data_IF_491996000533
#
_entry.id   IF_491996000533
#
_cell.length_a   1.000
_cell.length_b   1.000
_cell.length_c   1.000
_cell.angle_alpha   90.00
_cell.angle_beta   90.00
_cell.angle_gamma   90.00
#
_symmetry.space_group_name_H-M   'P 1'
#
loop_
_entity.id
_entity.type
_entity.pdbx_description
1 polymer ?
#
# COMPACT_ATOMS: atom_id res chain seq x y z
N UNK A 1 -0.70 -0.39 32.66
CA UNK A 1 -0.98 -1.24 30.90
C UNK A 1 -0.49 -0.30 29.97
N UNK A 2 0.69 -0.96 29.85
CA UNK A 2 1.77 0.22 28.55
C UNK A 2 3.12 -0.94 28.05
N UNK A 3 2.82 -2.07 28.25
CA UNK A 3 3.97 -2.86 28.03
C UNK A 3 3.64 -3.42 26.55
N UNK A 4 2.75 -3.41 25.61
CA UNK A 4 2.43 -4.18 24.34
C UNK A 4 2.98 -3.01 23.32
N UNK A 5 3.02 -1.61 23.03
CA UNK A 5 3.73 -1.06 22.13
C UNK A 5 4.55 -1.22 22.07
N UNK A 6 5.82 -1.09 22.90
CA UNK A 6 6.88 -1.36 23.14
C UNK A 6 7.69 -3.00 22.09
N UNK A 7 6.92 -3.53 22.73
CA UNK A 7 7.11 -5.30 22.60
C UNK A 7 6.65 -5.21 20.61
N UNK A 8 5.85 -4.53 19.86
CA UNK A 8 5.56 -4.51 18.33
C UNK A 8 7.01 -4.08 17.78
N UNK A 9 7.49 -2.91 18.35
CA UNK A 9 8.05 -1.87 17.48
C UNK A 9 9.35 -2.96 17.59
N UNK A 10 10.03 -3.42 18.68
CA UNK A 10 11.12 -4.50 18.63
C UNK A 10 10.84 -5.72 18.28
N UNK A 11 9.82 -6.35 17.83
CA UNK A 11 9.44 -7.83 16.85
C UNK A 11 9.58 -6.92 15.41
N UNK A 12 8.89 -5.59 15.29
CA UNK A 12 9.05 -5.38 13.58
C UNK A 12 10.66 -5.54 13.28
N UNK A 13 11.33 -4.66 14.12
CA UNK A 13 13.03 -4.30 14.22
C UNK A 13 13.86 -5.99 14.09
N UNK A 14 12.90 -6.80 14.72
CA UNK A 14 13.96 -7.91 14.96
C UNK A 14 13.54 -9.36 13.75
N UNK A 15 12.50 -8.72 12.84
CA UNK A 15 12.44 -9.24 12.10
C UNK A 15 12.71 -8.64 10.68
N UNK A 16 13.50 -7.62 10.50
CA UNK A 16 13.84 -7.39 9.89
C UNK A 16 15.54 -7.43 10.03
N UNK A 17 16.21 -7.96 10.64
CA UNK A 17 17.58 -8.15 10.84
C UNK A 17 17.34 -9.62 10.52
N UNK A 18 17.23 -10.80 10.40
CA UNK A 18 16.68 -12.02 9.91
C UNK A 18 17.13 -12.94 9.36
N UNK A 19 17.28 -12.69 8.26
CA UNK A 19 17.24 -12.56 6.76
C UNK A 19 18.16 -12.21 5.73
N UNK A 20 19.87 -12.95 5.96
CA UNK A 20 21.18 -12.52 5.25
C UNK A 20 21.17 -13.33 4.06
N UNK A 21 21.65 -12.69 3.02
CA UNK A 21 21.53 -13.72 1.53
C UNK A 21 20.87 -13.45 0.50
N UNK A 22 20.97 -13.05 -0.83
CA UNK A 22 21.79 -13.22 -1.58
C UNK A 22 21.29 -12.22 -2.32
N UNK A 23 22.31 -11.36 -3.68
CA UNK A 23 22.37 -10.55 -5.09
C UNK A 23 22.07 -11.91 -6.25
N UNK A 24 20.14 -11.93 -6.29
CA UNK A 24 19.93 -12.01 -7.67
C UNK A 24 18.30 -11.67 -7.51
N UNK A 25 17.62 -10.96 -7.92
CA UNK A 25 16.40 -10.06 -8.13
C UNK A 25 15.42 -11.40 -8.87
N UNK A 26 15.91 -12.30 -10.00
CA UNK A 26 15.54 -12.92 -10.64
C UNK A 26 14.87 -14.47 -9.28
N UNK A 27 13.63 -14.57 -9.33
CA UNK A 27 13.26 -15.77 -8.44
C UNK A 27 13.20 -15.30 -6.71
N UNK A 28 13.63 -14.37 -6.60
CA UNK A 28 13.42 -13.79 -5.42
C UNK A 28 11.96 -13.14 -5.21
N UNK A 29 11.40 -13.39 -3.77
CA UNK A 29 10.20 -12.66 -3.50
C UNK A 29 10.02 -11.32 -2.49
N UNK A 30 9.55 -10.30 -3.23
CA UNK A 30 9.53 -8.61 -2.32
C UNK A 30 8.31 -8.54 -1.75
N UNK A 31 8.51 -8.58 -0.41
CA UNK A 31 7.48 -8.08 0.33
C UNK A 31 7.62 -5.96 0.58
N UNK A 32 6.62 -5.47 0.37
CA UNK A 32 6.46 -4.23 0.89
C UNK A 32 5.82 -3.73 1.15
N UNK A 33 5.42 -2.41 1.86
CA UNK A 33 4.08 -2.03 2.55
C UNK A 33 4.83 -0.58 2.99
N UNK A 34 3.30 0.22 3.58
CA UNK A 34 3.36 1.44 3.79
C UNK A 34 3.09 1.17 5.13
N UNK A 35 2.71 2.25 6.17
CA UNK A 35 1.72 2.31 7.04
C UNK A 35 1.57 3.79 7.81
N UNK A 36 0.34 4.37 7.61
CA UNK A 36 0.34 5.30 7.42
C UNK A 36 -1.19 5.48 8.57
N UNK A 37 -0.44 6.69 9.82
CA UNK A 37 -1.46 6.87 11.20
C UNK A 37 -1.11 8.46 11.41
N UNK A 38 -2.28 9.22 11.27
CA UNK A 38 -2.76 10.64 11.40
C UNK A 38 -4.06 10.60 12.47
N UNK A 39 -3.06 11.28 13.48
CA UNK A 39 -3.72 12.12 14.34
C UNK A 39 -3.87 13.63 14.40
N UNK A 40 -5.24 13.78 14.43
CA UNK A 40 -5.79 15.29 14.17
C UNK A 40 -6.38 15.30 15.37
N UNK A 41 -5.54 16.37 16.08
CA UNK A 41 -6.56 16.55 17.94
C UNK A 41 -7.31 17.11 17.45
N UNK A 42 -8.08 16.50 18.20
CA UNK A 42 -9.81 16.86 18.31
C UNK A 42 -10.59 16.82 16.80
N UNK A 43 -9.92 16.02 16.16
CA UNK A 43 -10.79 16.65 14.37
C UNK A 43 -11.36 14.81 13.79
N UNK A 44 -10.45 13.79 14.85
CA UNK A 44 -10.31 12.58 14.30
C UNK A 44 -8.94 11.93 13.96
N UNK A 45 -8.89 10.57 13.63
CA UNK A 45 -7.33 9.76 13.35
C UNK A 45 -8.08 8.75 12.22
N UNK A 46 -7.03 9.04 11.51
CA UNK A 46 -7.01 8.27 10.09
C UNK A 46 -5.80 7.11 10.14
N UNK A 47 -5.70 5.77 10.21
CA UNK A 47 -5.18 4.75 9.99
C UNK A 47 -5.42 3.40 8.76
N UNK A 48 -4.12 3.47 7.97
CA UNK A 48 -4.37 2.95 6.59
C UNK A 48 -2.94 1.88 6.28
N UNK A 49 -3.21 1.36 5.25
CA UNK A 49 -2.12 1.06 4.63
C UNK A 49 -1.71 0.82 3.25
N UNK A 50 -0.85 1.32 2.42
CA UNK A 50 -1.15 1.89 1.34
C UNK A 50 0.21 1.82 -0.01
N UNK A 51 -0.03 0.33 -0.31
CA UNK A 51 -0.53 -0.58 0.28
C UNK A 51 0.65 -1.75 0.41
N UNK A 52 -0.01 -2.40 1.43
CA UNK A 52 1.17 -4.02 1.84
C UNK A 52 0.90 -4.97 0.86
N UNK A 53 2.23 -5.66 0.29
CA UNK A 53 1.79 -6.90 -0.91
C UNK A 53 3.12 -7.59 -0.90
N UNK A 54 3.06 -8.61 -1.88
CA UNK A 54 3.49 -9.77 -1.78
C UNK A 54 4.18 -10.12 -3.02
N UNK A 55 5.40 -10.06 -3.89
CA UNK A 55 5.79 -10.04 -5.48
C UNK A 55 6.63 -11.04 -5.68
N UNK A 56 6.70 -11.45 -6.56
CA UNK A 56 7.60 -12.11 -7.34
C UNK A 56 8.83 -11.91 -8.44
N UNK A 57 9.81 -11.55 -7.84
CA UNK A 57 10.66 -11.10 -9.31
C UNK A 57 10.63 -12.40 -10.46
N UNK A 58 10.16 -11.76 -11.77
CA UNK A 58 10.45 -12.70 -12.72
C UNK A 58 11.93 -12.53 -13.62
N UNK A 59 12.15 -11.55 -13.44
CA UNK A 59 13.56 -10.85 -14.15
C UNK A 59 14.05 -10.22 -13.15
N UNK A 60 15.20 -9.42 -13.22
CA UNK A 60 15.35 -8.63 -12.28
C UNK A 60 15.12 -6.88 -12.54
N UNK A 61 14.65 -6.62 -13.29
CA UNK A 61 13.27 -5.53 -13.04
C UNK A 61 11.90 -5.79 -13.17
N UNK A 62 11.23 -6.89 -13.59
CA UNK A 62 9.85 -7.33 -13.51
C UNK A 62 9.51 -7.86 -12.13
N UNK A 63 8.34 -7.38 -11.46
CA UNK A 63 7.65 -7.72 -10.32
C UNK A 63 5.97 -8.23 -10.47
N UNK A 64 5.29 -9.16 -10.32
CA UNK A 64 4.62 -8.83 -10.38
C UNK A 64 3.76 -9.65 -9.11
N UNK A 65 2.24 -9.70 -8.59
CA UNK A 65 2.23 -9.80 -7.32
C UNK A 65 0.99 -9.81 -7.16
N UNK A 66 0.78 -9.81 -5.68
CA UNK A 66 -0.97 -9.41 -4.74
C UNK A 66 -0.58 -8.23 -3.86
N UNK A 67 -1.37 -7.22 -3.69
CA UNK A 67 -1.07 -6.44 -2.52
C UNK A 67 -2.51 -6.38 -2.07
N UNK A 68 -2.74 -5.86 -0.82
CA UNK A 68 -4.05 -5.63 -0.31
C UNK A 68 -3.40 -4.12 0.49
N UNK A 69 -4.43 -3.45 0.19
CA UNK A 69 -4.69 -1.81 0.77
C UNK A 69 -5.98 -1.93 2.12
N UNK A 70 -6.05 -0.83 2.63
CA UNK A 70 -6.76 -0.37 3.88
C UNK A 70 -6.75 0.78 4.42
N UNK A 71 -7.60 2.04 4.26
CA UNK A 71 -8.10 2.92 5.26
C UNK A 71 -9.04 2.65 6.08
N UNK A 72 -9.05 3.50 7.33
CA UNK A 72 -10.10 3.65 8.21
C UNK A 72 -9.89 5.43 8.70
N UNK A 73 -10.98 6.10 8.38
CA UNK A 73 -10.80 7.31 8.92
C UNK A 73 -11.96 7.56 10.13
N UNK A 74 -12.03 7.72 10.77
CA UNK A 74 -12.54 8.31 12.18
C UNK A 74 -12.73 9.64 12.54
N UNK A 75 -14.21 10.30 12.53
CA UNK A 75 -14.29 11.93 13.10
C UNK A 75 -14.01 12.23 14.55
N UNK A 76 -13.53 13.04 14.52
CA UNK A 76 -13.35 13.39 16.27
C UNK A 76 -14.64 13.21 17.07
N UNK A 77 -15.95 13.80 16.08
CA UNK A 77 -16.76 13.28 17.20
C UNK A 77 -18.19 11.61 17.52
N UNK A 78 -16.65 11.07 16.49
CA UNK A 78 -17.29 9.57 16.75
C UNK A 78 -18.91 9.09 15.82
N UNK A 79 -19.21 10.06 15.18
CA UNK A 79 -20.54 9.95 14.18
C UNK A 79 -20.56 9.21 13.19
N UNK A 80 -18.82 9.58 12.48
CA UNK A 80 -18.58 9.07 11.10
C UNK A 80 -17.62 8.14 11.45
N UNK A 81 -17.50 6.99 10.96
CA UNK A 81 -16.07 5.99 10.64
C UNK A 81 -16.46 5.16 9.26
N UNK A 82 -15.39 5.81 8.36
CA UNK A 82 -15.44 5.31 6.84
C UNK A 82 -14.24 4.48 6.88
N UNK A 83 -14.58 3.10 6.50
CA UNK A 83 -13.48 2.45 5.97
C UNK A 83 -13.39 1.70 4.70
N UNK A 84 -12.60 1.88 4.27
CA UNK A 84 -12.23 1.09 2.39
C UNK A 84 -11.16 0.55 2.47
N UNK A 85 -11.39 -0.81 1.79
CA UNK A 85 -10.66 -2.00 1.36
C UNK A 85 -10.65 -2.10 -0.04
N UNK A 86 -8.88 -1.93 -0.25
CA UNK A 86 -8.24 -3.21 -1.56
C UNK A 86 -7.64 -3.95 -1.72
N UNK A 87 -7.82 -5.30 -2.83
CA UNK A 87 -6.98 -6.26 -3.00
C UNK A 87 -7.04 -5.78 -4.44
N UNK A 88 -5.76 -6.55 -5.00
CA UNK A 88 -5.52 -7.10 -6.28
C UNK A 88 -4.36 -7.15 -7.06
N UNK A 89 -4.06 -7.73 -7.99
CA UNK A 89 -2.79 -8.15 -8.93
C UNK A 89 -2.16 -6.77 -8.86
N UNK A 90 -0.63 -6.59 -8.87
CA UNK A 90 -0.11 -5.35 -9.46
C UNK A 90 0.88 -5.83 -10.08
N UNK A 91 1.67 -4.72 -11.24
CA UNK A 91 2.81 -5.28 -11.89
C UNK A 91 3.46 -4.47 -11.80
N UNK A 92 5.10 -4.46 -11.56
CA UNK A 92 5.81 -3.06 -11.55
C UNK A 92 7.65 -3.42 -12.56
N UNK A 93 7.92 -2.60 -12.85
CA UNK A 93 9.37 -2.39 -14.03
C UNK A 93 10.21 -1.71 -13.09
N UNK A 94 11.60 -1.89 -13.04
CA UNK A 94 12.44 -1.14 -12.36
C UNK A 94 13.65 -0.66 -13.46
N UNK A 95 14.05 0.27 -12.97
CA UNK A 95 15.04 1.05 -13.66
C UNK A 95 16.53 1.51 -12.78
N UNK A 96 17.33 0.87 -12.77
CA UNK A 96 18.15 1.08 -11.83
C UNK A 96 18.41 2.45 -12.38
N UNK A 97 18.88 3.68 -11.28
CA UNK A 97 19.98 4.56 -11.64
C UNK A 97 21.23 4.48 -10.82
N UNK A 98 22.19 4.08 -11.27
CA UNK A 98 23.32 3.48 -10.87
C UNK A 98 23.45 2.51 -9.51
N UNK A 99 23.67 2.77 -8.87
CA UNK A 99 23.68 1.12 -7.69
C UNK A 99 22.44 1.42 -6.65
N UNK A 100 22.43 2.49 -5.93
CA UNK A 100 21.50 2.87 -5.11
C UNK A 100 20.13 3.41 -5.44
N UNK A 101 19.70 3.67 -6.69
CA UNK A 101 19.09 4.28 -6.75
C UNK A 101 17.65 3.34 -8.22
N UNK A 102 16.54 3.44 -7.99
CA UNK A 102 15.71 2.89 -8.98
C UNK A 102 14.45 3.97 -9.22
N UNK A 103 14.09 4.16 -10.85
CA UNK A 103 12.95 4.55 -11.08
C UNK A 103 11.38 2.86 -11.55
N UNK A 104 10.54 3.29 -10.68
CA UNK A 104 9.93 1.96 -11.08
C UNK A 104 8.54 2.57 -11.43
N UNK A 105 7.68 1.82 -12.23
CA UNK A 105 6.59 2.22 -12.34
C UNK A 105 5.80 1.00 -12.11
N UNK A 106 4.50 1.36 -11.29
CA UNK A 106 3.99 0.37 -11.26
C UNK A 106 2.31 0.29 -11.53
N UNK A 107 1.65 -0.65 -11.53
CA UNK A 107 0.36 -0.69 -12.23
C UNK A 107 -1.01 -1.57 -11.54
N UNK A 108 -1.44 -1.55 -10.82
CA UNK A 108 -2.27 -1.98 -9.88
C UNK A 108 -4.08 -2.22 -10.60
N UNK A 109 -4.40 -3.06 -10.39
CA UNK A 109 -5.81 -3.37 -10.71
C UNK A 109 -6.69 -4.02 -9.41
N UNK A 110 -7.14 -3.27 -9.00
CA UNK A 110 -8.09 -3.73 -7.39
C UNK A 110 -9.41 -3.93 -7.60
N UNK A 111 -9.76 -4.59 -6.46
CA UNK A 111 -11.38 -4.73 -6.33
C UNK A 111 -11.46 -3.78 -4.58
N UNK A 112 -12.40 -2.94 -4.92
CA UNK A 112 -12.44 -1.94 -3.83
C UNK A 112 -14.01 -2.18 -3.44
N UNK A 113 -13.92 -1.94 -2.05
CA UNK A 113 -15.28 -1.85 -1.14
C UNK A 113 -14.72 -1.17 0.36
N UNK A 114 -16.14 -1.01 0.58
CA UNK A 114 -15.96 -0.19 1.76
C UNK A 114 -17.18 0.34 2.56
N UNK A 115 -17.94 0.82 3.56
CA UNK A 115 -18.74 1.47 4.08
C UNK A 115 -18.31 2.79 5.39
N UNK A 116 -18.82 3.53 4.98
CA UNK A 116 -19.63 4.48 5.90
C UNK A 116 -20.52 4.19 6.93
N UNK A 117 -19.48 4.34 7.76
CA UNK A 117 -20.81 4.22 9.31
C UNK A 117 -21.25 5.44 9.62
N UNK A 118 -22.42 5.74 9.92
CA UNK A 118 -23.26 6.96 10.11
C UNK A 118 -23.89 6.48 11.35
N UNK A 119 -23.92 7.19 12.51
CA UNK A 119 -24.74 7.48 13.98
C UNK A 119 -26.59 7.38 13.21
N UNK A 120 -27.13 7.81 12.55
CA UNK A 120 -28.00 8.14 12.26
C UNK A 120 -28.43 7.31 10.87
N UNK A 121 -29.90 6.95 9.50
CA UNK A 121 -30.31 6.35 8.71
C UNK A 121 -29.34 6.12 7.33
N UNK A 122 -27.90 7.06 7.48
CA UNK A 122 -27.22 7.44 5.98
C UNK A 122 -25.91 6.16 6.32
N UNK A 123 -25.94 4.97 6.77
CA UNK A 123 -25.22 4.42 6.65
C UNK A 123 -24.93 3.62 5.21
N UNK A 124 -23.76 3.26 4.61
CA UNK A 124 -23.82 3.21 3.00
C UNK A 124 -22.56 2.34 2.93
N UNK A 125 -23.06 0.91 2.22
CA UNK A 125 -21.39 0.52 1.44
C UNK A 125 -21.57 -0.03 -0.20
N UNK A 126 -20.69 0.40 -0.71
CA UNK A 126 -20.07 0.16 -1.99
C UNK A 126 -19.32 -1.10 -2.27
N UNK A 127 -19.20 -1.14 -3.18
CA UNK A 127 -17.95 -2.35 -4.01
C UNK A 127 -17.74 -1.77 -5.36
N UNK A 128 -16.63 -1.61 -5.69
CA UNK A 128 -16.17 -1.40 -7.07
C UNK A 128 -14.99 -2.08 -7.45
N UNK A 129 -14.34 -1.01 -8.81
CA UNK A 129 -12.94 -1.07 -9.08
C UNK A 129 -12.07 -0.02 -9.19
N UNK A 130 -10.58 -0.44 -8.97
CA UNK A 130 -9.65 0.50 -9.21
C UNK A 130 -8.51 0.41 -10.11
N UNK A 131 -8.31 0.90 -11.23
CA UNK A 131 -7.07 1.26 -11.82
C UNK A 131 -6.12 2.10 -11.41
N UNK A 132 -5.00 1.89 -11.53
CA UNK A 132 -3.91 2.68 -10.69
C UNK A 132 -2.53 2.61 -11.42
N UNK A 133 -1.96 3.57 -11.61
CA UNK A 133 -0.51 3.65 -12.22
C UNK A 133 0.25 4.95 -11.98
N UNK A 134 1.21 4.62 -11.32
CA UNK A 134 2.78 5.69 -10.47
C UNK A 134 3.47 5.22 -10.74
N UNK A 135 4.58 6.06 -10.65
CA UNK A 135 6.06 6.07 -10.29
C UNK A 135 6.53 6.01 -9.28
N UNK A 136 7.35 5.01 -9.46
CA UNK A 136 7.81 5.08 -7.24
C UNK A 136 9.44 5.49 -7.75
N UNK A 137 10.05 6.00 -7.05
CA UNK A 137 11.52 6.49 -6.66
C UNK A 137 12.03 5.52 -5.52
N UNK A 138 12.97 4.76 -6.16
CA UNK A 138 13.52 3.81 -5.03
C UNK A 138 15.16 3.70 -4.38
N UNK A 139 14.94 3.56 -3.15
CA UNK A 139 16.60 3.69 -2.49
C UNK A 139 16.99 2.63 -1.75
N UNK A 140 18.28 1.72 -2.23
CA UNK A 140 18.99 0.63 -2.05
C UNK A 140 19.09 1.14 -0.98
N UNK A 141 19.25 0.15 0.34
CA UNK A 141 19.20 0.52 1.45
C UNK A 141 20.50 -0.75 1.75
N UNK A 142 20.63 -1.85 1.17
CA UNK A 142 21.17 -3.19 0.87
C UNK A 142 20.28 -4.18 1.44
N UNK A 143 21.42 -5.40 1.71
CA UNK A 143 20.83 -6.28 1.79
C UNK A 143 19.05 -6.90 1.74
N UNK A 144 18.88 -6.80 0.15
CA UNK A 144 17.51 -6.21 -0.38
C UNK A 144 17.10 -5.49 0.24
N UNK A 145 17.09 -4.46 1.33
CA UNK A 145 16.12 -3.71 1.57
C UNK A 145 15.98 -2.50 0.80
N UNK A 146 14.73 -1.66 0.08
CA UNK A 146 14.44 -0.49 0.13
C UNK A 146 13.63 0.52 0.30
N UNK A 147 14.40 1.58 0.40
CA UNK A 147 13.02 3.12 1.02
C UNK A 147 12.07 2.94 -0.70
N UNK A 148 10.55 3.30 -0.72
CA UNK A 148 9.98 3.69 -2.00
C UNK A 148 9.48 4.94 -1.89
N UNK A 149 9.04 6.11 -2.98
CA UNK A 149 8.47 6.99 -2.35
C UNK A 149 7.59 7.33 -3.64
N UNK A 150 7.02 7.45 -3.66
CA UNK A 150 5.31 7.47 -4.82
C UNK A 150 5.31 9.09 -4.22
N UNK A 151 5.04 9.47 -5.66
CA UNK A 151 4.93 11.17 -5.91
C UNK A 151 3.99 11.16 -6.82
N UNK A 152 3.40 10.95 -7.53
CA UNK A 152 1.80 10.88 -8.07
C UNK A 152 1.82 9.97 -8.92
N UNK A 153 0.37 10.25 -9.29
CA UNK A 153 -0.80 8.85 -9.53
C UNK A 153 -1.59 9.38 -10.61
N UNK A 154 -1.92 8.44 -11.53
CA UNK A 154 -3.32 8.28 -12.27
C UNK A 154 -4.19 7.31 -11.95
N UNK A 155 -5.58 7.47 -11.60
CA UNK A 155 -6.27 6.58 -11.00
C UNK A 155 -7.47 6.78 -11.49
N UNK A 156 -8.23 5.37 -12.10
CA UNK A 156 -9.88 5.45 -12.11
C UNK A 156 -10.45 4.46 -11.17
N UNK A 157 -11.54 4.66 -10.59
CA UNK A 157 -12.06 4.25 -9.35
C UNK A 157 -13.53 4.72 -9.97
N UNK A 158 -14.35 3.16 -10.09
CA UNK A 158 -16.00 3.18 -10.21
C UNK A 158 -16.18 2.22 -8.87
N UNK A 159 -17.17 3.22 -8.43
CA UNK A 159 -17.74 2.53 -7.31
C UNK A 159 -19.27 2.36 -7.20
N UNK A 160 -20.20 1.28 -6.97
CA UNK A 160 -21.42 1.28 -6.82
C UNK A 160 -22.09 0.89 -5.60
N UNK A 161 -23.02 1.49 -5.09
CA UNK A 161 -23.50 1.47 -3.62
C UNK A 161 -24.34 0.29 -3.57
N UNK A 162 -24.79 -0.60 -2.13
CA UNK A 162 -25.60 -1.25 -1.94
C UNK A 162 -26.87 -0.80 -1.50
N UNK A 163 -27.09 0.53 -1.81
CA UNK A 163 -28.52 1.00 -1.70
C UNK A 163 -29.34 0.54 -2.93
N UNK A 164 -30.89 0.73 -2.64
CA UNK A 164 -32.15 0.61 -3.30
C UNK A 164 -31.68 1.31 -4.80
N UNK A 165 -31.03 2.37 -4.87
CA UNK A 165 -30.93 3.29 -6.13
C UNK A 165 -29.48 2.50 -6.87
N UNK A 166 -28.71 1.61 -6.09
CA UNK A 166 -27.54 1.42 -6.76
C UNK A 166 -26.98 2.17 -7.34
N UNK A 167 -26.07 3.41 -6.60
CA UNK A 167 -25.67 4.46 -6.89
C UNK A 167 -24.22 4.37 -7.02
N UNK A 168 -23.69 4.70 -8.37
CA UNK A 168 -22.53 4.70 -9.41
C UNK A 168 -22.06 6.01 -8.92
N UNK A 169 -20.71 5.91 -8.21
CA UNK A 169 -19.62 6.84 -8.09
C UNK A 169 -18.47 6.57 -8.93
N UNK A 170 -17.72 7.41 -9.53
CA UNK A 170 -16.95 7.92 -10.30
C UNK A 170 -15.47 8.71 -9.93
N UNK A 171 -14.53 8.37 -9.72
CA UNK A 171 -13.39 9.06 -9.25
C UNK A 171 -12.02 9.06 -10.24
N UNK A 172 -11.90 10.26 -10.83
CA UNK A 172 -10.53 10.31 -11.45
C UNK A 172 -9.59 11.22 -10.98
N UNK A 173 -8.22 10.61 -10.89
CA UNK A 173 -7.56 11.05 -10.30
C UNK A 173 -6.01 11.00 -11.30
N UNK A 174 -5.47 12.59 -11.69
CA UNK A 174 -4.92 12.77 -12.27
C UNK A 174 -3.96 14.03 -11.96
N UNK A 175 -2.89 13.17 -11.17
CA UNK A 175 -1.99 14.86 -10.76
C UNK A 175 -0.53 14.58 -9.52
N UNK A 176 -0.08 15.15 -9.64
CA UNK A 176 1.30 15.37 -8.15
C UNK A 176 0.52 16.37 -7.26
N UNK A 177 0.16 15.49 -6.15
CA UNK A 177 -1.01 16.79 -4.78
C UNK A 177 -0.40 15.61 -4.00
N UNK A 178 -0.34 16.28 -2.78
CA UNK A 178 0.36 16.02 -0.80
C UNK A 178 -0.45 14.56 -0.67
N UNK A 179 -1.81 14.70 -1.68
CA UNK A 179 -2.44 12.98 -1.20
C UNK A 179 -1.95 11.87 -2.30
N UNK A 180 -1.13 11.86 -3.09
CA UNK A 180 -0.88 11.40 -3.94
C UNK A 180 0.95 10.84 -2.85
N UNK A 181 1.37 11.59 -2.87
CA UNK A 181 2.77 11.17 -2.27
C UNK A 181 2.56 10.26 -1.01
N UNK A 182 3.52 8.97 -1.06
CA UNK A 182 3.58 7.77 -0.31
C UNK A 182 5.07 7.33 -0.03
N UNK A 183 5.27 7.33 1.12
CA UNK A 183 6.75 6.46 1.26
C UNK A 183 6.26 4.99 1.85
N UNK A 184 6.78 4.03 1.46
CA UNK A 184 6.94 2.58 1.87
C UNK A 184 8.64 2.45 2.04
N UNK A 185 8.15 0.61 2.40
CA UNK A 185 9.85 0.13 2.42
C UNK A 185 9.42 -1.38 1.76
N UNK A 186 10.42 -2.24 1.28
CA UNK A 186 10.95 -2.82 0.82
C UNK A 186 11.83 -4.35 1.27
N UNK A 187 11.38 -5.09 1.19
CA UNK A 187 12.21 -6.52 1.77
C UNK A 187 12.61 -7.53 0.45
N UNK A 188 13.60 -7.78 -0.43
CA UNK A 188 13.46 -8.78 -1.53
C UNK A 188 14.02 -10.44 -0.44
N UNK A 189 13.47 -11.22 -0.39
CA UNK A 189 14.13 -12.66 -0.02
C UNK A 189 14.13 -13.32 -1.05
N UNK A 190 15.24 -13.68 -1.29
CA UNK A 190 15.92 -14.71 -2.38
C UNK A 190 15.43 -16.17 -1.59
N UNK A 191 14.70 -17.08 -2.95
CA UNK A 191 14.25 -18.04 -2.79
C UNK A 191 15.59 -19.27 -2.97
N UNK A 192 16.22 -19.15 -3.09
CA UNK A 192 17.81 -19.48 -3.83
C UNK A 192 17.93 -20.23 -2.33
N UNK A 193 18.06 -21.90 -2.20
CA UNK A 193 18.51 -22.69 -0.99
C UNK A 193 19.42 -22.57 -1.00
N UNK A 194 20.26 -22.02 0.30
CA UNK A 194 21.88 -22.01 0.68
C UNK A 194 22.14 -23.72 0.35
N UNK A 195 22.75 -23.89 -0.29
CA UNK A 195 23.99 -25.37 -0.09
C UNK A 195 24.69 -25.59 1.12
#
# INVERSE_FOLDING_TARGET
MNNWKINLGLILLLTCASLTTVHAQKGSLMLYGSLTYKDNNNTGSSFGANPIGVGYFFNDHVVAGMNYAFDREKNGLGDLTDSKHEIGPFYSDSWNIGDHFAIIAQADAHYVWGNTLMNTAGSYSYNGYLGRIYPIVAVFLGHGWALKAKFCELSYENTTGNDANKTSNRTFVAGINGSTFGLGVSKNISLKKSK
#
